data_IF_392598239399
#
_entry.id   IF_392598239399
#
_cell.length_a   1.000
_cell.length_b   1.000
_cell.length_c   1.000
_cell.angle_alpha   90.00
_cell.angle_beta   90.00
_cell.angle_gamma   90.00
#
_symmetry.space_group_name_H-M   'P 1'
#
loop_
_entity.id
_entity.type
_entity.pdbx_description
1 polymer ?
#
# COMPACT_ATOMS: atom_id res chain seq x y z
N UNK A 1 -9.21 -14.50 24.30
CA UNK A 1 -9.77 -13.69 25.15
C UNK A 1 -11.22 -12.83 24.41
N UNK A 2 -12.21 -12.49 24.97
CA UNK A 2 -13.04 -11.78 24.43
C UNK A 2 -13.50 -10.06 24.87
N UNK A 3 -13.96 -9.22 23.78
CA UNK A 3 -13.98 -8.15 24.52
C UNK A 3 -15.67 -7.66 24.84
N UNK A 4 -15.96 -6.76 25.49
CA UNK A 4 -17.73 -6.72 25.72
C UNK A 4 -18.38 -5.58 24.64
N UNK A 5 -19.27 -6.06 24.02
CA UNK A 5 -20.16 -5.04 23.06
C UNK A 5 -20.42 -3.82 23.31
N UNK A 6 -19.51 -3.36 24.37
CA UNK A 6 -19.73 -1.48 25.30
C UNK A 6 -19.21 -0.32 24.44
N UNK A 7 -19.72 1.04 24.43
CA UNK A 7 -19.86 1.63 23.54
C UNK A 7 -18.05 2.52 23.54
N UNK A 8 -17.78 1.94 25.07
CA UNK A 8 -16.44 2.57 25.62
C UNK A 8 -15.44 2.04 25.77
N UNK A 9 -16.15 0.56 25.21
CA UNK A 9 -14.91 -0.20 25.42
C UNK A 9 -14.73 -0.89 23.43
N UNK A 10 -15.28 -1.17 22.97
CA UNK A 10 -15.38 -2.10 21.84
C UNK A 10 -15.36 -1.56 20.15
N UNK A 11 -14.23 -0.60 19.47
CA UNK A 11 -14.77 -0.12 18.12
C UNK A 11 -13.92 -1.08 16.98
N UNK A 12 -13.66 -0.61 16.43
CA UNK A 12 -12.80 -1.17 15.14
C UNK A 12 -10.98 -1.75 15.94
N UNK A 13 -10.79 -0.48 16.76
CA UNK A 13 -9.32 -0.74 17.15
C UNK A 13 -9.35 -1.64 17.94
N UNK A 14 -9.97 -1.80 18.93
CA UNK A 14 -10.14 -2.55 20.33
C UNK A 14 -10.13 -3.86 19.67
N UNK A 15 -11.07 -3.90 18.50
CA UNK A 15 -11.10 -5.55 17.88
C UNK A 15 -10.31 -5.70 17.08
N UNK A 16 -9.52 -5.50 16.45
CA UNK A 16 -8.21 -5.65 15.44
C UNK A 16 -7.10 -6.16 16.13
N UNK A 17 -6.84 -5.22 17.44
CA UNK A 17 -5.89 -5.57 18.78
C UNK A 17 -6.34 -7.25 18.53
N UNK A 18 -7.18 -6.96 19.35
CA UNK A 18 -7.85 -8.65 19.71
C UNK A 18 -7.55 -9.80 18.60
N UNK A 19 -8.08 -9.41 17.65
CA UNK A 19 -7.59 -10.61 16.87
C UNK A 19 -6.27 -11.20 16.21
N UNK A 20 -5.58 -9.86 16.53
CA UNK A 20 -4.34 -10.05 16.17
C UNK A 20 -3.80 -11.14 17.16
N UNK A 21 -4.22 -10.72 18.48
CA UNK A 21 -3.35 -11.32 19.64
C UNK A 21 -4.16 -12.77 19.97
N UNK A 22 -5.27 -13.46 18.92
CA UNK A 22 -5.81 -14.63 18.70
C UNK A 22 -7.10 -14.53 19.66
N UNK A 23 -7.61 -13.59 19.93
CA UNK A 23 -9.21 -12.87 20.69
C UNK A 23 -10.32 -12.60 19.73
N UNK A 24 -11.34 -12.01 20.36
CA UNK A 24 -12.61 -11.83 19.71
C UNK A 24 -13.00 -10.45 19.96
N UNK A 25 -13.56 -9.33 19.06
CA UNK A 25 -14.03 -8.44 19.65
C UNK A 25 -15.65 -8.47 19.22
N UNK A 26 -16.21 -7.60 19.88
CA UNK A 26 -17.95 -7.41 19.68
C UNK A 26 -18.27 -5.66 19.47
N UNK A 27 -18.35 -5.58 18.03
CA UNK A 27 -18.87 -4.12 17.94
C UNK A 27 -20.10 -3.92 19.09
N UNK A 28 -20.07 -2.40 19.50
CA UNK A 28 -21.24 -2.31 20.24
C UNK A 28 -22.41 -1.62 19.15
N UNK A 29 -23.50 -1.62 19.70
CA UNK A 29 -24.79 -1.13 18.78
C UNK A 29 -25.03 0.31 18.97
N UNK A 30 -24.56 0.92 19.88
CA UNK A 30 -25.19 2.13 19.79
C UNK A 30 -24.16 3.48 19.05
N UNK A 31 -24.74 3.12 17.70
CA UNK A 31 -23.97 4.15 16.31
C UNK A 31 -25.09 3.61 14.92
N UNK A 32 -25.11 4.15 14.21
CA UNK A 32 -26.14 3.42 13.30
C UNK A 32 -25.64 2.28 12.23
N UNK A 33 -26.64 1.88 12.15
CA UNK A 33 -26.62 0.77 11.09
C UNK A 33 -24.90 0.72 10.13
N UNK A 34 -24.79 2.21 9.66
CA UNK A 34 -23.80 1.89 8.73
C UNK A 34 -23.03 2.26 9.39
N UNK A 35 -22.62 3.70 10.32
CA UNK A 35 -21.58 3.25 11.22
C UNK A 35 -21.01 1.97 11.98
N UNK A 36 -22.05 1.09 11.92
CA UNK A 36 -21.28 -0.46 12.58
C UNK A 36 -21.06 -0.93 11.46
N UNK A 37 -21.81 -1.21 10.41
CA UNK A 37 -21.22 -1.60 9.07
C UNK A 37 -19.47 -1.17 8.63
N UNK A 38 -19.48 -0.07 8.77
CA UNK A 38 -18.25 0.49 8.51
C UNK A 38 -17.25 -0.19 9.30
N UNK A 39 -17.56 0.06 10.58
CA UNK A 39 -16.71 -0.40 11.66
C UNK A 39 -16.26 -1.82 11.22
N UNK A 40 -17.16 -2.94 11.32
CA UNK A 40 -16.55 -4.08 10.91
C UNK A 40 -16.05 -4.35 9.66
N UNK A 41 -16.25 -3.23 8.54
CA UNK A 41 -15.41 -3.62 6.88
C UNK A 41 -14.17 -3.32 7.54
N UNK A 42 -14.14 -2.04 8.58
CA UNK A 42 -12.36 -1.97 8.90
C UNK A 42 -11.37 -2.89 9.76
N UNK A 43 -12.35 -3.69 10.37
CA UNK A 43 -11.66 -4.79 11.10
C UNK A 43 -11.53 -5.85 10.01
N UNK A 44 -12.90 -6.19 9.28
CA UNK A 44 -12.17 -7.51 7.81
C UNK A 44 -11.11 -7.08 7.03
N UNK A 45 -10.65 -5.68 6.77
CA UNK A 45 -10.07 -5.05 5.73
C UNK A 45 -8.57 -5.40 6.74
N UNK A 46 -8.38 -5.45 7.81
CA UNK A 46 -7.18 -5.38 8.38
C UNK A 46 -6.34 -6.31 8.22
N UNK A 47 -6.70 -7.45 7.86
CA UNK A 47 -5.73 -8.73 7.62
C UNK A 47 -5.73 -9.19 6.14
N UNK A 48 -6.63 -8.64 5.43
CA UNK A 48 -6.55 -9.37 4.25
C UNK A 48 -5.72 -9.62 3.57
N UNK A 49 -4.94 -10.59 3.30
CA UNK A 49 -3.40 -10.42 2.48
C UNK A 49 -3.65 -10.10 0.89
N UNK A 50 -4.75 -10.00 0.50
CA UNK A 50 -5.24 -9.42 -0.99
C UNK A 50 -5.96 -8.69 -0.45
N UNK A 51 -5.94 -7.42 -1.08
CA UNK A 51 -6.85 -6.28 -1.35
C UNK A 51 -7.76 -6.34 -1.92
N UNK A 52 -9.32 -6.33 -1.86
CA UNK A 52 -10.04 -6.43 -2.90
C UNK A 52 -10.94 -5.46 -3.92
N UNK A 53 -10.74 -4.20 -2.97
CA UNK A 53 -11.05 -3.25 -3.86
C UNK A 53 -10.16 -1.95 -3.37
N UNK A 54 -8.62 -2.12 -3.94
CA UNK A 54 -7.54 -0.46 -3.36
C UNK A 54 -8.25 0.57 -3.75
N UNK A 55 -7.57 1.49 -3.27
CA UNK A 55 -7.80 2.68 -3.61
C UNK A 55 -6.89 2.95 -4.71
N UNK A 56 -7.19 3.55 -5.97
CA UNK A 56 -6.14 4.00 -6.69
C UNK A 56 -6.09 5.40 -6.91
N UNK A 57 -4.93 5.94 -8.26
CA UNK A 57 -4.89 7.03 -8.92
C UNK A 57 -4.58 6.92 -10.00
N UNK A 58 -5.18 8.72 -11.02
CA UNK A 58 -4.90 8.71 -12.17
C UNK A 58 -3.66 8.99 -12.48
N UNK A 59 -3.02 8.61 -13.61
CA UNK A 59 -2.09 8.68 -14.75
C UNK A 59 -1.85 9.91 -14.08
N UNK A 60 -2.48 11.38 -14.05
CA UNK A 60 -2.70 12.53 -14.36
C UNK A 60 -2.20 13.36 -12.38
N UNK A 61 -2.83 12.55 -11.32
CA UNK A 61 -2.90 12.59 -10.61
C UNK A 61 -1.40 13.23 -9.90
N UNK A 62 -1.13 14.49 -8.82
CA UNK A 62 0.14 14.47 -8.44
C UNK A 62 0.61 14.32 -7.61
N UNK A 63 2.03 14.36 -6.87
CA UNK A 63 2.01 14.09 -5.87
C UNK A 63 2.01 14.48 -4.98
N UNK A 64 1.36 15.63 -5.40
CA UNK A 64 0.77 16.63 -3.91
C UNK A 64 -0.04 15.90 -3.14
N UNK A 65 -1.11 15.60 -4.36
CA UNK A 65 -2.43 14.93 -3.79
C UNK A 65 -2.35 13.19 -3.43
N UNK A 66 -1.21 12.61 -3.79
CA UNK A 66 -0.66 11.31 -3.28
C UNK A 66 -0.29 11.49 -2.05
N UNK A 67 0.63 12.63 -1.58
CA UNK A 67 0.98 12.77 -0.19
C UNK A 67 -0.12 12.78 1.02
N UNK A 68 -1.21 13.91 0.54
CA UNK A 68 -2.35 14.29 0.67
C UNK A 68 -3.25 12.80 1.16
N UNK A 69 -3.72 12.37 0.61
CA UNK A 69 -3.93 10.63 0.45
C UNK A 69 -2.95 9.75 1.60
N UNK A 70 -1.99 9.57 1.21
CA UNK A 70 -0.81 8.66 2.47
C UNK A 70 -1.10 9.43 3.91
N UNK A 71 -0.69 10.91 4.14
CA UNK A 71 -1.17 11.54 4.95
C UNK A 71 -2.68 11.18 6.06
N UNK A 72 -3.92 11.02 5.33
CA UNK A 72 -5.14 10.55 5.42
C UNK A 72 -5.64 9.04 5.68
N UNK A 73 -4.55 8.22 4.76
CA UNK A 73 -4.83 7.08 4.75
C UNK A 73 -3.78 6.20 5.81
N UNK A 74 -2.97 6.63 6.07
CA UNK A 74 -2.00 6.15 6.73
C UNK A 74 -0.66 4.98 5.94
N UNK A 75 -1.33 5.21 4.96
CA UNK A 75 -0.47 4.16 3.48
C UNK A 75 -0.06 4.60 2.10
N UNK A 76 1.01 4.51 1.87
CA UNK A 76 1.86 5.18 0.86
C UNK A 76 2.18 4.45 -0.77
N UNK A 77 1.03 3.21 -0.88
CA UNK A 77 1.24 2.94 -2.12
C UNK A 77 -0.53 2.59 -2.67
N UNK A 78 -0.47 2.73 -4.30
CA UNK A 78 -1.44 3.15 -4.83
C UNK A 78 -1.69 2.42 -6.64
N UNK A 79 -1.96 1.73 -6.51
CA UNK A 79 -1.75 1.29 -8.37
C UNK A 79 -2.50 2.38 -9.00
N UNK A 80 -1.49 2.61 -10.12
CA UNK A 80 -2.42 3.74 -10.60
C UNK A 80 -3.03 3.13 -12.06
N UNK A 81 -4.08 3.67 -12.70
CA UNK A 81 -5.40 2.88 -13.36
C UNK A 81 -5.78 4.23 -13.89
N UNK A 82 -5.86 3.71 -15.55
CA UNK A 82 -6.94 4.52 -16.52
C UNK A 82 -7.85 4.58 -16.39
N UNK A 83 -8.50 6.40 -16.57
CA UNK A 83 -10.27 6.24 -16.87
C UNK A 83 -11.04 5.04 -16.88
N UNK A 84 -10.34 4.04 -18.11
CA UNK A 84 -11.27 2.62 -18.59
C UNK A 84 -10.06 1.76 -17.37
N UNK A 85 -10.21 2.14 -16.34
CA UNK A 85 -10.30 1.23 -15.19
C UNK A 85 -8.78 0.45 -15.51
N UNK A 86 -8.08 0.31 -16.37
CA UNK A 86 -6.94 -0.18 -16.69
C UNK A 86 -5.41 0.02 -16.00
N UNK A 87 -4.95 -1.42 -15.74
CA UNK A 87 -3.47 -0.52 -14.82
C UNK A 87 -2.88 -0.28 -15.24
N UNK A 88 -1.61 0.72 -15.43
CA UNK A 88 -0.70 1.44 -15.73
C UNK A 88 0.71 1.28 -14.75
N UNK A 89 0.37 1.06 -14.09
CA UNK A 89 1.60 1.10 -12.63
C UNK A 89 1.34 1.36 -11.20
N UNK A 90 2.05 1.23 -10.43
CA UNK A 90 1.99 1.28 -9.09
C UNK A 90 2.75 2.96 -8.64
N UNK A 91 2.68 3.01 -7.67
CA UNK A 91 3.17 4.27 -6.93
C UNK A 91 3.15 4.14 -5.68
N UNK A 92 4.85 4.35 -4.90
CA UNK A 92 4.75 3.64 -3.47
C UNK A 92 5.35 4.96 -2.98
N UNK A 93 5.61 5.41 -1.84
CA UNK A 93 6.27 5.68 -0.66
C UNK A 93 7.22 6.33 -0.59
N UNK A 94 8.31 4.99 -1.42
CA UNK A 94 9.68 4.98 -1.94
C UNK A 94 9.96 5.47 -3.16
N UNK A 95 9.09 5.61 -3.94
CA UNK A 95 9.45 6.59 -5.39
C UNK A 95 8.87 7.88 -5.23
N UNK A 96 8.29 8.48 -4.40
CA UNK A 96 8.07 10.11 -3.98
C UNK A 96 9.42 10.60 -2.73
N UNK A 97 10.00 9.60 -2.14
CA UNK A 97 10.37 9.94 -1.15
C UNK A 97 11.50 11.45 -0.93
N UNK A 98 12.14 10.95 -2.02
CA UNK A 98 13.42 12.44 -2.60
C UNK A 98 12.96 12.97 -3.12
N UNK A 99 11.06 13.03 -4.05
CA UNK A 99 11.08 14.42 -5.11
C UNK A 99 10.90 15.19 -3.99
N UNK A 100 11.79 16.33 -5.03
CA UNK A 100 11.42 18.15 -4.62
C UNK A 100 9.98 18.41 -5.50
N UNK A 101 9.63 18.11 -6.31
CA UNK A 101 8.52 18.56 -7.30
C UNK A 101 7.77 18.04 -7.06
N UNK A 102 6.04 18.37 -6.12
CA UNK A 102 5.46 18.16 -5.94
C UNK A 102 4.04 17.88 -7.01
N UNK A 103 4.39 19.03 -8.02
CA UNK A 103 3.81 19.25 -8.95
C UNK A 103 3.47 18.35 -10.29
N UNK A 104 4.41 17.44 -10.37
CA UNK A 104 4.78 16.65 -11.46
C UNK A 104 3.73 15.60 -11.11
N UNK A 105 2.97 14.57 -12.18
CA UNK A 105 2.17 13.72 -12.44
C UNK A 105 2.87 12.34 -11.72
N UNK A 106 2.05 11.25 -11.35
CA UNK A 106 2.37 10.17 -10.76
C UNK A 106 3.63 9.35 -11.96
N UNK A 107 2.75 9.39 -13.40
CA UNK A 107 3.61 8.69 -14.06
C UNK A 107 5.25 9.00 -14.29
N UNK A 108 5.38 10.28 -13.68
CA UNK A 108 7.04 10.77 -13.90
C UNK A 108 7.84 10.27 -12.80
N UNK A 109 7.13 9.12 -11.68
CA UNK A 109 7.62 8.40 -10.89
C UNK A 109 7.66 7.15 -10.62
N UNK A 110 6.36 6.80 -10.75
CA UNK A 110 5.81 5.69 -10.47
C UNK A 110 6.78 4.34 -11.09
N UNK A 111 6.55 3.64 -10.41
CA UNK A 111 6.78 1.81 -11.56
C UNK A 111 5.62 1.46 -12.57
N UNK A 112 6.11 1.31 -13.45
CA UNK A 112 5.35 1.24 -14.81
C UNK A 112 5.07 -0.56 -14.79
N UNK A 113 3.79 -0.46 -15.34
CA UNK A 113 2.96 -2.34 -16.00
C UNK A 113 3.78 -3.44 -16.19
N UNK A 114 4.92 -3.03 -17.34
CA UNK A 114 6.08 -3.46 -17.96
C UNK A 114 7.10 -4.03 -16.48
N UNK A 115 7.34 -3.69 -15.28
CA UNK A 115 8.33 -3.64 -14.68
C UNK A 115 7.72 -4.72 -13.29
N UNK A 116 6.01 -4.75 -13.38
CA UNK A 116 5.17 -5.01 -12.12
C UNK A 116 5.17 -6.85 -12.41
N UNK A 117 5.32 -7.58 -11.19
CA UNK A 117 5.09 -8.67 -11.00
C UNK A 117 3.45 -8.96 -10.95
N UNK A 118 3.12 -9.17 -11.93
CA UNK A 118 1.37 -9.29 -11.63
C UNK A 118 1.10 -10.83 -11.61
N UNK A 119 -0.14 -11.59 -11.24
CA UNK A 119 -0.75 -12.70 -11.27
C UNK A 119 -2.02 -12.65 -11.78
N UNK A 120 -2.63 -13.68 -12.25
CA UNK A 120 -4.09 -13.83 -12.69
C UNK A 120 -5.05 -13.94 -11.60
N UNK A 121 -6.08 -13.16 -11.72
CA UNK A 121 -7.34 -13.55 -10.73
C UNK A 121 -7.28 -14.90 -10.60
N UNK A 122 -7.79 -15.13 -9.19
CA UNK A 122 -8.15 -16.46 -8.50
C UNK A 122 -6.70 -17.48 -8.44
N UNK A 123 -5.97 -17.20 -8.50
CA UNK A 123 -4.39 -18.02 -8.07
C UNK A 123 -3.84 -18.19 -6.94
N UNK A 124 -3.86 -19.62 -7.08
CA UNK A 124 -3.55 -19.95 -5.28
C UNK A 124 -2.19 -19.22 -4.55
N UNK A 125 -3.05 -19.01 -3.49
CA UNK A 125 -2.01 -18.36 -2.27
C UNK A 125 -0.83 -18.60 -2.71
N UNK A 126 -0.56 -19.89 -2.27
CA UNK A 126 1.02 -20.13 -1.70
C UNK A 126 1.96 -20.03 -3.37
N UNK A 127 1.55 -19.99 -4.92
CA UNK A 127 2.07 -18.96 -5.59
C UNK A 127 1.83 -17.89 -6.00
N UNK A 128 0.93 -17.24 -5.28
CA UNK A 128 1.03 -15.29 -5.23
C UNK A 128 2.49 -14.97 -4.09
N UNK A 129 2.21 -15.99 -3.03
CA UNK A 129 3.31 -15.63 -1.80
C UNK A 129 4.69 -16.06 -2.26
N UNK A 130 5.38 -17.15 -3.25
CA UNK A 130 6.46 -17.31 -3.97
C UNK A 130 6.92 -16.07 -4.56
N UNK A 131 5.50 -15.86 -5.91
CA UNK A 131 5.83 -15.29 -6.55
C UNK A 131 6.62 -13.27 -6.21
N UNK A 132 6.18 -13.36 -4.76
CA UNK A 132 6.59 -12.21 -4.26
C UNK A 132 7.65 -12.31 -3.36
N UNK A 133 8.06 -13.68 -3.17
CA UNK A 133 9.20 -13.70 -2.66
C UNK A 133 10.69 -13.97 -3.23
N UNK A 134 10.33 -14.39 -4.16
CA UNK A 134 11.37 -14.45 -5.51
C UNK A 134 11.41 -13.01 -5.99
N UNK A 135 11.00 -11.91 -6.37
CA UNK A 135 11.18 -10.97 -6.72
C UNK A 135 10.93 -10.13 -5.39
N UNK A 136 11.73 -10.15 -4.32
CA UNK A 136 11.99 -9.09 -3.51
C UNK A 136 11.90 -7.62 -4.58
N UNK A 137 10.84 -6.48 -4.62
CA UNK A 137 11.19 -5.31 -5.25
C UNK A 137 12.39 -4.76 -4.72
N UNK A 138 13.66 -4.45 -4.96
CA UNK A 138 14.73 -4.03 -4.98
C UNK A 138 15.32 -3.33 -5.81
N UNK A 139 14.84 -2.01 -5.90
CA UNK A 139 15.36 -0.95 -7.10
C UNK A 139 16.75 -1.08 -7.03
N UNK A 140 17.66 -1.66 -7.32
CA UNK A 140 19.19 -1.05 -7.78
C UNK A 140 19.09 0.25 -8.32
N UNK A 141 19.90 1.04 -7.37
CA UNK A 141 19.94 2.62 -7.90
C UNK A 141 21.13 2.91 -9.03
N UNK A 142 20.50 1.84 -10.44
CA UNK A 142 22.03 1.98 -11.46
C UNK A 142 21.70 3.04 -12.31
N UNK A 143 22.76 3.97 -11.99
CA UNK A 143 22.36 5.31 -13.09
C UNK A 143 23.81 5.84 -12.32
N UNK A 144 24.87 5.90 -12.54
CA UNK A 144 26.30 6.68 -12.70
C UNK A 144 26.30 7.74 -12.80
N UNK A 145 27.71 7.23 -11.48
CA UNK A 145 29.07 7.87 -11.15
C UNK A 145 30.30 7.15 -12.03
N UNK A 146 31.08 7.13 -13.24
CA UNK A 146 32.39 6.41 -13.32
C UNK A 146 33.19 7.28 -13.17
N UNK A 147 33.86 7.10 -11.77
CA UNK A 147 34.74 7.60 -11.17
C UNK A 147 36.28 6.98 -11.89
N UNK A 148 36.86 8.10 -12.79
CA UNK A 148 37.68 7.68 -13.66
C UNK A 148 38.74 7.14 -12.95
N UNK A 149 39.25 6.13 -13.01
CA UNK A 149 40.80 5.62 -12.62
C UNK A 149 42.10 6.76 -13.00
N UNK A 150 42.62 7.32 -11.96
CA UNK A 150 44.06 7.78 -12.15
C UNK A 150 44.54 7.40 -10.69
N UNK A 151 45.67 5.93 -10.76
CA UNK A 151 46.63 6.41 -11.07
C UNK A 151 48.02 6.25 -10.46
N UNK A 152 48.65 4.95 -10.45
CA UNK A 152 49.74 5.41 -9.41
C UNK A 152 50.64 6.37 -9.23
N UNK A 153 50.96 6.46 -7.85
CA UNK A 153 52.19 7.03 -7.28
C UNK A 153 52.64 6.75 -5.95
N UNK A 154 54.15 6.63 -6.45
CA UNK A 154 54.89 6.07 -5.15
C UNK A 154 54.72 6.98 -4.00
N UNK A 155 55.06 6.38 -3.18
CA UNK A 155 56.08 6.70 -1.99
C UNK A 155 56.31 6.11 -1.02
#
# INVERSE_FOLDING_TARGET
>A
MLSAAMDTVTESGLAIALAQEGGLGFIHKNMSIERQAEEVSRVKKHESGVVTDPQTVTPATTLQEVKELTARNGFAGYPVVTEDNELVGIITGRDVRFVTDLTQPVTAVMTPKDRLVTVKEGEARDVVLQKMHEKPRRKSAGGGRQLPSAGHDHR
#
